data_IF_463459027790
#
_entry.id   IF_463459027790
#
_cell.length_a   1.000
_cell.length_b   1.000
_cell.length_c   1.000
_cell.angle_alpha   90.00
_cell.angle_beta   90.00
_cell.angle_gamma   90.00
#
_symmetry.space_group_name_H-M   'P 1'
#
loop_
_entity.id
_entity.type
_entity.pdbx_description
1 polymer ?
#
# COMPACT_ATOMS: atom_id res chain seq x y z
N UNK A 1 -20.18 -2.35 -1.62
CA UNK A 1 -18.69 -1.56 -1.36
C UNK A 1 -17.88 -2.80 -2.14
N UNK A 2 -17.09 -2.47 -3.36
CA UNK A 2 -16.03 -3.64 -3.65
C UNK A 2 -14.94 -3.13 -4.33
N UNK A 3 -14.24 -1.91 -2.99
CA UNK A 3 -13.13 -2.26 -3.65
C UNK A 3 -11.77 -3.91 -3.29
N UNK A 4 -11.30 -4.09 -4.37
CA UNK A 4 -10.77 -4.66 -4.89
C UNK A 4 -9.84 -5.62 -3.56
N UNK A 5 -10.51 -6.41 -3.30
CA UNK A 5 -10.32 -7.13 -1.25
C UNK A 5 -9.01 -8.35 -2.18
N UNK A 6 -7.76 -8.15 -1.95
CA UNK A 6 -7.15 -9.12 -1.94
C UNK A 6 -7.02 -10.31 -0.51
N UNK A 7 -7.05 -11.63 -1.52
CA UNK A 7 -6.80 -12.75 -0.31
C UNK A 7 -5.57 -12.55 0.52
N UNK A 8 -5.12 -12.62 1.80
CA UNK A 8 -4.14 -12.31 2.09
C UNK A 8 -3.75 -13.86 3.30
N UNK A 9 -3.33 -14.57 3.11
CA UNK A 9 -2.40 -15.53 4.00
C UNK A 9 -2.91 -14.95 5.58
N UNK A 10 -3.48 -15.53 6.70
CA UNK A 10 -3.56 -15.29 7.98
C UNK A 10 -4.30 -14.06 8.19
N UNK A 11 -4.86 -13.42 6.85
CA UNK A 11 -5.26 -11.81 7.11
C UNK A 11 -6.80 -12.01 6.52
N UNK A 12 -7.43 -13.02 5.19
CA UNK A 12 -8.56 -13.13 4.57
C UNK A 12 -8.56 -12.07 3.38
N UNK A 13 -9.71 -11.56 3.19
CA UNK A 13 -9.63 -10.88 1.90
C UNK A 13 -9.60 -9.46 3.26
N UNK A 14 -8.54 -8.81 2.29
CA UNK A 14 -8.44 -7.66 2.48
C UNK A 14 -8.13 -6.44 1.55
N UNK A 15 -8.76 -4.96 1.45
CA UNK A 15 -9.18 -4.14 0.58
C UNK A 15 -7.27 -3.71 0.82
N UNK A 16 -7.00 -3.50 0.26
CA UNK A 16 -5.59 -2.30 -0.03
C UNK A 16 -5.49 -0.56 1.77
N UNK A 17 -6.55 -0.61 1.67
CA UNK A 17 -6.68 0.63 2.17
C UNK A 17 -6.93 -0.36 3.90
N UNK A 18 -7.16 -1.37 4.32
CA UNK A 18 -7.06 -2.09 5.42
C UNK A 18 -5.78 -2.86 5.69
N UNK A 19 -5.59 -3.06 4.62
CA UNK A 19 -3.71 -3.53 4.95
C UNK A 19 -2.87 -2.60 5.08
N UNK A 20 -2.84 -0.85 4.52
CA UNK A 20 -2.45 0.06 4.99
C UNK A 20 -2.40 0.33 6.28
N UNK A 21 -4.29 0.11 6.94
CA UNK A 21 -3.90 0.79 8.31
C UNK A 21 -3.53 -0.49 9.24
N UNK A 22 -3.34 -1.87 8.78
CA UNK A 22 -2.32 -2.73 9.56
C UNK A 22 -1.31 -2.05 9.92
N UNK A 23 -0.77 -2.15 8.46
CA UNK A 23 0.80 -1.76 8.42
C UNK A 23 0.82 -0.42 9.73
N UNK A 24 0.08 0.59 9.50
CA UNK A 24 0.25 1.85 10.56
C UNK A 24 0.37 1.59 11.84
N UNK A 25 -0.54 0.75 12.08
CA UNK A 25 -0.70 0.11 13.42
C UNK A 25 0.40 -0.97 14.37
N UNK A 26 1.29 -1.04 13.33
CA UNK A 26 2.55 -1.98 13.89
C UNK A 26 3.26 -1.59 14.30
N UNK A 27 3.31 -1.75 15.78
CA UNK A 27 4.27 -0.46 16.36
C UNK A 27 5.67 -1.41 16.45
N UNK A 28 6.16 -2.59 15.82
CA UNK A 28 7.37 -3.26 16.07
C UNK A 28 7.50 -3.80 14.65
N UNK A 29 7.18 -3.72 13.21
CA UNK A 29 7.22 -4.21 12.07
C UNK A 29 6.11 -5.06 11.57
N UNK A 30 5.95 -4.39 10.23
CA UNK A 30 4.96 -5.03 9.44
C UNK A 30 5.15 -5.86 9.00
N UNK A 31 3.58 -7.17 9.28
CA UNK A 31 3.97 -8.54 9.00
C UNK A 31 4.25 -9.04 7.19
N UNK A 32 5.21 -9.75 6.87
CA UNK A 32 5.71 -10.17 6.02
C UNK A 32 4.83 -9.93 4.56
N UNK A 33 3.70 -10.17 4.73
CA UNK A 33 2.48 -11.26 4.16
C UNK A 33 1.62 -9.94 3.44
N UNK A 34 1.88 -8.58 4.81
CA UNK A 34 1.22 -7.56 4.03
C UNK A 34 2.28 -6.47 3.68
N UNK A 35 3.51 -6.41 3.78
CA UNK A 35 4.68 -5.86 3.47
C UNK A 35 4.84 -5.96 1.82
N UNK A 36 4.80 -7.27 1.87
CA UNK A 36 4.94 -8.33 0.05
C UNK A 36 3.69 -7.49 -0.63
N UNK A 37 2.35 -7.46 0.01
CA UNK A 37 1.21 -7.40 -0.44
C UNK A 37 1.36 -5.31 -0.60
N UNK A 38 1.79 -4.84 0.08
CA UNK A 38 1.43 -3.55 -0.20
C UNK A 38 2.49 -3.12 -1.30
N UNK A 39 3.90 -3.50 -1.01
CA UNK A 39 5.16 -3.30 -1.96
C UNK A 39 4.71 -3.98 -3.46
N UNK A 40 4.04 -5.26 -3.96
CA UNK A 40 3.59 -5.47 -5.29
C UNK A 40 2.41 -4.38 -5.74
N UNK A 41 2.07 -3.64 -4.79
CA UNK A 41 0.82 -2.40 -5.07
C UNK A 41 1.47 -1.15 -5.62
N UNK A 42 2.56 -0.96 -4.80
CA UNK A 42 3.52 -0.35 -4.82
C UNK A 42 3.92 -0.45 -6.47
N UNK A 43 4.54 -1.24 -6.59
CA UNK A 43 4.80 -1.35 -7.84
C UNK A 43 4.12 -1.48 -9.24
N UNK A 44 2.77 -1.84 -9.15
CA UNK A 44 1.85 -2.05 -9.93
C UNK A 44 1.29 -0.22 -9.89
N UNK A 45 1.21 0.66 -9.35
CA UNK A 45 0.57 1.69 -9.14
C UNK A 45 2.03 2.37 -9.86
N UNK A 46 3.31 2.56 -9.60
CA UNK A 46 4.49 2.99 -9.96
C UNK A 46 4.37 2.56 -11.89
N UNK A 47 3.84 1.34 -11.87
CA UNK A 47 4.01 1.06 -13.40
C UNK A 47 2.89 1.77 -14.61
N UNK A 48 1.58 2.11 -13.51
CA UNK A 48 0.48 2.86 -14.10
C UNK A 48 1.24 4.61 -14.35
N UNK A 49 1.74 5.12 -13.15
CA UNK A 49 2.28 6.16 -13.33
C UNK A 49 3.39 6.65 -13.86
N UNK A 50 4.33 5.73 -14.61
CA UNK A 50 5.09 5.37 -15.48
C UNK A 50 4.37 5.56 -17.01
N UNK A 51 3.29 4.12 -17.30
CA UNK A 51 2.97 4.27 -18.50
C UNK A 51 1.91 5.49 -19.11
N UNK A 52 1.30 6.75 -18.01
CA UNK A 52 0.47 7.79 -17.94
C UNK A 52 1.08 9.04 -16.67
N UNK A 53 2.29 9.36 -16.80
CA UNK A 53 2.86 10.35 -16.07
C UNK A 53 2.11 11.46 -16.10
N UNK A 54 1.47 11.95 -17.02
CA UNK A 54 0.59 13.75 -16.97
C UNK A 54 -1.38 13.31 -16.35
N UNK A 55 -1.17 12.04 -16.82
CA UNK A 55 -2.74 11.72 -17.09
C UNK A 55 -3.33 11.16 -15.81
N UNK A 56 -2.20 10.03 -15.83
CA UNK A 56 -2.26 9.06 -14.13
C UNK A 56 -3.09 9.30 -12.64
N UNK A 57 -4.16 9.44 -12.31
CA UNK A 57 -4.09 10.03 -11.61
C UNK A 57 -5.15 8.94 -10.24
N UNK A 58 -3.74 8.94 -8.96
CA UNK A 58 -3.94 8.40 -7.88
C UNK A 58 -5.14 8.04 -7.09
N UNK A 59 -5.67 7.05 -7.04
CA UNK A 59 -7.48 6.47 -6.16
C UNK A 59 -6.48 7.00 -5.08
N UNK A 60 -7.92 6.99 -4.01
CA UNK A 60 -7.76 7.27 -2.39
C UNK A 60 -7.04 6.33 -1.73
N UNK A 61 -6.88 4.73 -2.19
CA UNK A 61 -6.45 3.73 -1.49
C UNK A 61 -5.16 3.85 -2.14
N UNK A 62 -4.81 4.16 -3.30
CA UNK A 62 -3.51 4.32 -3.87
C UNK A 62 -2.43 5.66 -3.55
N UNK A 63 -3.12 6.84 -2.82
CA UNK A 63 -2.29 8.03 -2.55
C UNK A 63 -2.49 7.39 -0.77
N UNK A 64 -2.93 6.84 -0.22
CA UNK A 64 -2.90 6.16 1.41
C UNK A 64 -1.53 4.87 0.98
N UNK A 65 -1.43 4.35 -0.15
CA UNK A 65 -0.39 4.01 0.24
C UNK A 65 0.88 4.19 0.11
N UNK A 66 0.78 5.16 -1.05
CA UNK A 66 1.89 6.38 -1.50
C UNK A 66 2.29 7.12 -0.03
N UNK A 67 1.19 7.52 0.82
CA UNK A 67 1.66 8.25 2.17
C UNK A 67 2.26 7.29 2.76
N UNK A 68 2.28 5.80 3.47
CA UNK A 68 2.60 4.84 4.20
C UNK A 68 4.11 4.98 3.75
N UNK A 69 4.16 4.92 2.64
CA UNK A 69 5.71 4.46 2.30
C UNK A 69 6.67 5.80 2.46
N UNK A 70 5.81 6.90 2.55
CA UNK A 70 6.41 8.43 2.42
C UNK A 70 7.16 8.09 3.65
N UNK A 71 6.14 8.40 4.36
CA UNK A 71 6.27 8.47 6.09
C UNK A 71 7.46 7.79 6.57
N UNK A 72 7.55 6.58 6.21
CA UNK A 72 8.26 5.02 7.00
C UNK A 72 9.94 5.72 6.33
N UNK A 73 9.89 5.83 5.19
CA UNK A 73 11.16 6.67 4.41
C UNK A 73 12.12 7.84 4.55
N UNK A 74 10.64 8.67 5.66
CA UNK A 74 10.81 9.79 5.98
C UNK A 74 11.59 9.45 7.19
N UNK A 75 10.73 9.11 8.48
CA UNK A 75 11.14 8.59 9.65
C UNK A 75 13.10 7.60 9.65
N UNK A 76 12.92 6.89 8.56
CA UNK A 76 14.81 6.16 8.49
C UNK A 76 15.79 7.07 8.21
N UNK A 77 15.29 8.42 8.00
CA UNK A 77 16.44 9.55 7.48
C UNK A 77 16.68 9.88 8.64
N UNK A 78 16.19 9.88 10.35
CA UNK A 78 16.08 11.02 11.76
C UNK A 78 16.56 10.53 12.44
#
# INVERSE_FOLDING_TARGET
MGGNANYIDGYGQLSLSQAVHIAQNSEGGVDQRIAQFLERKLGEVWAKLQAAPETYMFTKEEFALFNYYRARFTDEIS
#
